data_IF_963609907050
#
_entry.id   IF_963609907050
#
_cell.length_a   1.000
_cell.length_b   1.000
_cell.length_c   1.000
_cell.angle_alpha   90.00
_cell.angle_beta   90.00
_cell.angle_gamma   90.00
#
_symmetry.space_group_name_H-M   'P 1'
#
loop_
_entity.id
_entity.type
_entity.pdbx_description
1 polymer ?
#
# COMPACT_ATOMS: atom_id res chain seq x y z
N UNK A 1 7.78 -6.37 9.28
CA UNK A 1 6.90 -7.12 8.59
C UNK A 1 6.42 -6.20 7.42
N UNK A 2 7.04 -4.89 7.51
CA UNK A 2 6.76 -3.80 6.06
C UNK A 2 7.63 -4.09 4.76
N UNK A 3 8.92 -4.99 4.98
CA UNK A 3 9.39 -5.35 3.65
C UNK A 3 8.60 -6.11 3.02
N UNK A 4 7.95 -7.31 3.69
CA UNK A 4 6.72 -8.22 3.03
C UNK A 4 5.77 -7.34 2.67
N UNK A 5 5.01 -6.40 3.31
CA UNK A 5 4.48 -5.62 2.53
C UNK A 5 4.47 -5.33 1.14
N UNK A 6 5.61 -4.30 1.37
CA UNK A 6 6.37 -3.63 -0.02
C UNK A 6 6.00 -5.05 -0.88
N UNK A 7 6.93 -6.24 -1.11
CA UNK A 7 7.19 -7.37 -2.05
C UNK A 7 5.85 -7.62 -2.55
N UNK A 8 4.93 -7.88 -1.59
CA UNK A 8 3.36 -8.26 -2.22
C UNK A 8 2.92 -7.28 -2.54
N UNK A 9 2.90 -6.03 -1.98
CA UNK A 9 2.43 -4.94 -2.93
C UNK A 9 2.90 -4.65 -3.80
N UNK A 10 4.20 -4.73 -4.66
CA UNK A 10 4.74 -4.75 -5.60
C UNK A 10 4.18 -5.60 -7.05
N UNK A 11 3.95 -6.79 -6.27
CA UNK A 11 3.17 -7.97 -6.95
C UNK A 11 2.12 -8.06 -7.41
N UNK A 12 1.57 -7.29 -6.52
CA UNK A 12 0.05 -6.98 -6.68
C UNK A 12 -0.43 -5.45 -7.73
N UNK A 13 0.82 -5.27 -7.59
CA UNK A 13 0.35 -3.89 -8.05
C UNK A 13 -0.08 -3.70 -10.17
N UNK A 14 -0.27 -4.18 -10.16
CA UNK A 14 -0.89 -4.87 -12.12
C UNK A 14 -2.34 -4.75 -11.89
N UNK A 15 -3.16 -5.20 -10.52
CA UNK A 15 -4.89 -5.31 -10.51
C UNK A 15 -5.01 -4.57 -9.07
N UNK A 16 -5.39 -3.63 -9.31
CA UNK A 16 -5.88 -2.15 -8.46
C UNK A 16 -6.77 -3.06 -7.39
N UNK A 17 -8.07 -4.20 -7.92
CA UNK A 17 -8.45 -4.90 -6.69
C UNK A 17 -8.18 -5.60 -5.73
N UNK A 18 -6.73 -5.83 -6.28
CA UNK A 18 -6.20 -7.10 -4.88
C UNK A 18 -4.97 -6.20 -4.48
N UNK A 19 -4.23 -5.19 -5.20
CA UNK A 19 -3.91 -4.25 -4.57
C UNK A 19 -4.46 -3.73 -3.29
N UNK A 20 -5.42 -2.75 -3.64
CA UNK A 20 -6.39 -2.10 -2.50
C UNK A 20 -6.44 -3.12 -1.62
N UNK A 21 -6.87 -4.68 -1.68
CA UNK A 21 -7.29 -5.31 -0.54
C UNK A 21 -6.00 -6.29 0.24
N UNK A 22 -4.96 -6.48 -0.46
CA UNK A 22 -4.01 -6.33 0.20
C UNK A 22 -3.14 -5.51 0.89
N UNK A 23 -3.32 -4.07 0.62
CA UNK A 23 -2.71 -3.29 1.00
C UNK A 23 -3.72 -2.32 2.57
N UNK A 24 -5.16 -3.53 2.56
CA UNK A 24 -6.10 -3.05 3.66
C UNK A 24 -5.25 -3.95 4.25
N UNK A 25 -4.69 -5.17 4.05
CA UNK A 25 -4.27 -5.98 5.64
C UNK A 25 -3.10 -5.56 5.80
N UNK A 26 -2.17 -5.73 5.01
CA UNK A 26 -0.88 -4.77 5.19
C UNK A 26 -0.61 -3.38 6.25
N UNK A 27 -1.31 -2.60 6.01
CA UNK A 27 -1.73 -1.93 7.12
C UNK A 27 -2.78 -2.25 8.62
N UNK A 28 -3.69 -3.36 8.24
CA UNK A 28 -3.83 -3.84 9.58
C UNK A 28 -3.27 -4.92 10.55
N UNK A 29 -2.32 -5.50 10.34
CA UNK A 29 -0.85 -6.73 10.29
C UNK A 29 -0.01 -5.43 10.57
N UNK A 30 0.51 -4.26 10.06
CA UNK A 30 1.59 -3.76 10.76
C UNK A 30 1.23 -2.34 12.01
N UNK A 31 2.36 -2.74 12.51
CA UNK A 31 2.50 -1.64 13.74
C UNK A 31 1.75 -0.07 13.42
N UNK A 32 1.47 0.90 14.10
CA UNK A 32 1.20 1.87 13.74
C UNK A 32 2.19 2.85 12.86
N UNK A 33 3.45 2.65 13.55
CA UNK A 33 4.64 3.31 12.54
C UNK A 33 5.05 2.65 11.60
N UNK A 34 5.17 1.40 11.09
CA UNK A 34 5.49 0.82 9.77
C UNK A 34 3.81 0.79 8.73
N UNK A 35 2.59 1.48 9.37
CA UNK A 35 2.02 1.21 8.33
C UNK A 35 1.60 2.96 7.55
N UNK A 36 2.36 3.82 8.85
CA UNK A 36 2.43 5.03 8.37
C UNK A 36 3.70 4.96 7.06
N UNK A 37 4.90 4.39 7.30
CA UNK A 37 5.68 4.32 6.50
C UNK A 37 4.78 3.50 5.04
N UNK A 38 4.36 2.63 5.92
CA UNK A 38 3.49 2.16 3.88
C UNK A 38 3.17 2.87 3.24
N UNK A 39 2.36 3.34 3.97
CA UNK A 39 1.24 4.36 3.28
C UNK A 39 1.93 5.47 2.18
N UNK A 40 3.30 5.94 3.26
CA UNK A 40 3.85 7.20 2.98
C UNK A 40 4.23 6.63 1.32
N UNK A 41 5.00 4.83 1.43
CA UNK A 41 5.91 4.55 0.50
C UNK A 41 4.90 4.41 -0.89
N UNK A 42 3.69 3.92 -0.67
CA UNK A 42 2.54 3.84 -1.66
C UNK A 42 2.32 5.48 -1.90
N UNK A 43 2.06 6.04 -1.24
CA UNK A 43 2.11 7.54 -1.60
C UNK A 43 2.80 8.20 -2.66
N UNK A 44 4.45 7.47 -2.52
CA UNK A 44 5.26 7.82 -3.44
C UNK A 44 5.18 6.89 -4.82
N UNK A 45 5.42 6.01 -4.51
CA UNK A 45 5.22 4.96 -5.32
C UNK A 45 4.28 5.02 -6.30
N UNK A 46 3.25 5.23 -6.06
CA UNK A 46 1.90 4.81 -6.61
C UNK A 46 0.83 5.87 -6.83
N UNK A 47 1.22 7.35 -6.08
CA UNK A 47 0.55 8.57 -6.97
C UNK A 47 0.38 8.88 -7.94
N UNK A 48 0.99 7.88 -9.38
CA UNK A 48 0.57 8.40 -10.92
C UNK A 48 -0.19 7.39 -11.04
N UNK A 49 0.17 6.07 -10.96
CA UNK A 49 -1.26 4.87 -11.09
C UNK A 49 -2.57 4.85 -10.30
N UNK A 50 -2.27 5.37 -9.42
CA UNK A 50 -3.40 5.39 -8.29
C UNK A 50 -3.84 7.08 -7.85
N UNK A 51 -4.46 7.95 -8.75
CA UNK A 51 -4.73 9.35 -8.68
C UNK A 51 -6.07 9.02 -7.46
N UNK A 52 -6.78 8.39 -7.83
CA UNK A 52 -7.78 8.23 -7.08
C UNK A 52 -7.78 8.49 -5.37
N UNK A 53 -6.27 7.18 -5.03
CA UNK A 53 -5.43 7.25 -3.53
C UNK A 53 -5.31 8.06 -3.01
N UNK A 54 -5.49 8.99 -3.72
CA UNK A 54 -4.99 10.91 -3.38
C UNK A 54 -5.91 11.33 -2.38
N UNK A 55 -7.30 11.09 -2.56
CA UNK A 55 -8.33 11.32 -1.82
C UNK A 55 -8.97 10.55 -0.75
N UNK A 56 -8.47 9.25 -0.25
CA UNK A 56 -9.02 7.79 0.11
C UNK A 56 -7.60 8.14 1.53
N UNK A 57 -6.87 9.12 1.80
CA UNK A 57 -6.17 8.81 2.69
C UNK A 57 -5.75 10.57 3.79
#
# INVERSE_FOLDING_TARGET
MLEYAYVILQKLSFDKELFTKELKKCISYLNTDEAKQLKDWVKINYTHEYAELRSCF
#
